data_IF_377031062252
#
_entry.id   IF_377031062252
#
_cell.length_a   1.000
_cell.length_b   1.000
_cell.length_c   1.000
_cell.angle_alpha   90.00
_cell.angle_beta   90.00
_cell.angle_gamma   90.00
#
_symmetry.space_group_name_H-M   'P 1'
#
loop_
_entity.id
_entity.type
_entity.pdbx_description
1 polymer ?
#
# COMPACT_ATOMS: atom_id res chain seq x y z
N UNK A 1 31.00 -23.22 21.24
CA UNK A 1 29.97 -23.53 19.84
C UNK A 1 28.93 -22.55 20.48
N UNK A 2 28.87 -21.14 20.65
CA UNK A 2 27.70 -20.65 21.11
C UNK A 2 27.52 -18.93 20.00
N UNK A 3 28.75 -18.53 19.52
CA UNK A 3 28.54 -17.15 18.98
C UNK A 3 28.08 -17.27 17.62
N UNK A 4 27.07 -18.61 16.60
CA UNK A 4 26.94 -18.59 16.11
C UNK A 4 25.26 -18.33 16.10
N UNK A 5 25.13 -19.14 17.08
CA UNK A 5 23.52 -19.44 18.13
C UNK A 5 22.92 -18.00 18.02
N UNK A 6 24.15 -17.10 19.05
CA UNK A 6 23.80 -15.63 19.76
C UNK A 6 23.35 -14.51 17.87
N UNK A 7 24.08 -14.80 17.13
CA UNK A 7 23.95 -14.24 16.38
C UNK A 7 22.76 -14.27 15.29
N UNK A 8 22.38 -15.72 15.43
CA UNK A 8 21.03 -16.18 14.51
C UNK A 8 19.87 -15.77 14.97
N UNK A 9 20.23 -15.72 16.88
CA UNK A 9 18.88 -15.23 17.06
C UNK A 9 18.70 -13.58 17.12
N UNK A 10 19.72 -12.59 17.48
CA UNK A 10 19.95 -11.53 17.19
C UNK A 10 19.37 -10.85 15.07
N UNK A 11 20.11 -11.65 14.19
CA UNK A 11 19.05 -11.65 13.11
C UNK A 11 17.70 -11.69 12.59
N UNK A 12 17.14 -12.91 13.27
CA UNK A 12 15.65 -13.26 13.36
C UNK A 12 15.33 -12.38 14.09
N UNK A 13 15.63 -11.42 15.32
CA UNK A 13 14.87 -10.62 16.41
C UNK A 13 14.80 -9.42 15.09
N UNK A 14 16.28 -8.76 14.64
CA UNK A 14 16.38 -7.66 13.71
C UNK A 14 15.06 -7.55 12.21
N UNK A 15 14.95 -8.97 11.67
CA UNK A 15 13.87 -9.15 10.45
C UNK A 15 12.52 -9.16 11.36
N UNK A 16 12.05 -9.48 12.31
CA UNK A 16 10.80 -9.42 13.08
C UNK A 16 10.27 -7.59 13.30
N UNK A 17 11.82 -7.22 13.91
CA UNK A 17 11.43 -5.56 13.87
C UNK A 17 11.56 -4.99 12.95
N UNK A 18 12.19 -5.15 11.76
CA UNK A 18 12.37 -4.88 10.47
C UNK A 18 10.70 -5.13 9.52
N UNK A 19 10.15 -5.98 9.88
CA UNK A 19 8.48 -6.66 9.56
C UNK A 19 7.14 -5.37 9.98
N UNK A 20 7.91 -4.99 11.31
CA UNK A 20 6.79 -4.42 11.91
C UNK A 20 6.28 -2.93 11.22
N UNK A 21 6.88 -2.59 10.16
CA UNK A 21 6.77 -1.22 9.67
C UNK A 21 6.67 0.20 10.86
N UNK A 22 7.20 0.03 12.08
CA UNK A 22 7.75 1.39 12.45
C UNK A 22 9.05 1.49 12.38
N UNK A 23 10.21 0.74 11.71
CA UNK A 23 11.96 0.94 11.48
C UNK A 23 12.05 1.70 9.87
N UNK A 24 12.54 2.40 9.61
CA UNK A 24 12.92 3.10 8.43
C UNK A 24 14.43 2.88 8.50
N UNK A 25 14.99 2.47 9.03
CA UNK A 25 16.36 2.81 9.01
C UNK A 25 16.66 1.79 9.96
N UNK A 26 17.83 0.76 9.62
CA UNK A 26 18.86 -0.41 10.72
C UNK A 26 19.09 0.22 11.61
N UNK A 27 19.79 1.31 11.74
CA UNK A 27 20.33 2.03 12.92
C UNK A 27 19.05 1.89 14.51
N UNK A 28 17.70 2.17 13.96
CA UNK A 28 16.34 2.62 14.55
C UNK A 28 16.38 0.90 15.13
N UNK A 29 16.46 -0.01 14.78
CA UNK A 29 16.58 -1.73 14.62
C UNK A 29 17.37 -2.19 16.02
N UNK A 30 18.63 -1.68 15.68
CA UNK A 30 19.99 -1.54 16.35
C UNK A 30 19.53 -1.19 17.85
N UNK A 31 19.17 -0.32 17.38
CA UNK A 31 18.98 0.34 19.46
C UNK A 31 17.77 0.53 19.80
N UNK A 32 16.54 -0.91 18.89
CA UNK A 32 15.91 -1.27 19.51
C UNK A 32 16.10 -2.26 20.16
N UNK A 33 17.21 -3.34 20.14
CA UNK A 33 17.66 -4.67 20.24
C UNK A 33 18.79 -4.19 21.07
N UNK A 34 19.37 -3.40 21.11
CA UNK A 34 20.80 -3.29 22.59
C UNK A 34 19.40 -2.74 23.68
N UNK A 35 18.28 -2.32 23.57
CA UNK A 35 17.08 -1.79 24.98
C UNK A 35 16.67 -3.14 24.81
N UNK A 36 16.26 -3.83 24.15
CA UNK A 36 15.71 -5.64 24.51
C UNK A 36 16.85 -6.42 25.20
N UNK A 37 17.82 -5.68 25.10
CA UNK A 37 18.89 -7.06 25.69
C UNK A 37 20.02 -7.57 25.25
N UNK A 38 20.39 -7.00 23.68
CA UNK A 38 21.33 -7.82 22.85
C UNK A 38 22.22 -6.27 22.57
N UNK A 39 23.34 -6.88 23.35
CA UNK A 39 24.39 -5.80 23.83
C UNK A 39 25.49 -6.24 22.76
N UNK A 40 24.90 -7.27 21.67
CA UNK A 40 26.26 -7.44 20.77
C UNK A 40 25.22 -6.91 19.23
N UNK A 41 24.15 -6.43 18.96
CA UNK A 41 23.49 -6.28 18.14
C UNK A 41 23.89 -5.18 17.18
N UNK A 42 24.81 -4.06 18.14
CA UNK A 42 25.58 -3.41 16.94
C UNK A 42 27.00 -3.81 16.47
N UNK A 43 27.24 -4.87 16.65
CA UNK A 43 28.83 -5.77 16.18
C UNK A 43 28.03 -6.64 14.89
N UNK A 44 27.11 -7.58 15.59
CA UNK A 44 26.37 -8.28 15.00
C UNK A 44 26.13 -7.95 13.58
N UNK A 45 25.37 -6.36 13.65
CA UNK A 45 24.69 -5.71 12.37
C UNK A 45 25.21 -4.70 12.01
N UNK A 46 26.40 -4.60 12.18
CA UNK A 46 27.11 -3.70 11.50
C UNK A 46 27.76 -3.94 9.87
N UNK A 47 27.54 -5.61 9.40
CA UNK A 47 27.75 -5.73 8.18
C UNK A 47 26.52 -4.98 7.35
N UNK A 48 27.63 -4.26 6.39
CA UNK A 48 26.76 -3.65 4.90
C UNK A 48 25.93 -4.38 4.23
N UNK A 49 26.12 -5.74 3.96
CA UNK A 49 25.07 -6.61 3.46
C UNK A 49 23.69 -6.77 4.02
N UNK A 50 23.80 -6.99 5.55
CA UNK A 50 23.04 -7.60 6.72
C UNK A 50 22.38 -6.25 6.76
N UNK A 51 22.71 -4.66 6.48
CA UNK A 51 21.85 -3.13 6.93
C UNK A 51 21.56 -2.95 5.80
N UNK A 52 21.80 -3.10 4.56
CA UNK A 52 21.01 -3.50 3.48
C UNK A 52 19.84 -4.17 2.81
N UNK A 53 19.96 -5.52 3.35
CA UNK A 53 18.99 -5.99 3.49
C UNK A 53 17.45 -5.56 4.61
N UNK A 54 18.29 -5.16 6.11
CA UNK A 54 17.18 -4.44 6.93
C UNK A 54 16.44 -3.75 6.22
N UNK A 55 16.92 -2.57 5.32
CA UNK A 55 16.59 -1.62 4.97
C UNK A 55 15.77 -1.55 3.85
N UNK A 56 15.99 -2.61 3.00
CA UNK A 56 14.50 -3.05 2.19
C UNK A 56 13.52 -3.88 2.89
N UNK A 57 13.64 -4.55 3.46
CA UNK A 57 13.00 -4.92 4.40
C UNK A 57 11.82 -3.80 4.94
N UNK A 58 12.57 -2.74 6.13
CA UNK A 58 12.00 -1.48 6.53
C UNK A 58 11.34 -1.07 5.52
N UNK A 59 11.90 -0.64 4.08
CA UNK A 59 11.19 -0.32 3.26
C UNK A 59 10.33 -0.82 2.86
N UNK A 60 10.03 -2.21 2.27
CA UNK A 60 8.97 -2.83 1.82
C UNK A 60 7.48 -2.73 2.91
N UNK A 61 7.70 -2.75 4.40
CA UNK A 61 6.76 -2.59 5.41
C UNK A 61 6.35 -1.53 5.85
N UNK A 62 7.14 -0.40 5.53
CA UNK A 62 6.71 0.92 5.59
C UNK A 62 5.17 1.40 4.92
N UNK A 63 4.11 1.57 5.49
CA UNK A 63 3.13 2.16 5.51
C UNK A 63 2.99 3.50 4.78
N UNK A 64 4.57 3.81 5.02
CA UNK A 64 4.40 5.76 3.34
C UNK A 64 4.69 5.01 2.28
N UNK A 65 5.61 3.77 1.95
CA UNK A 65 5.45 3.21 0.90
C UNK A 65 4.23 2.47 0.20
N UNK A 66 3.46 3.13 0.21
CA UNK A 66 2.25 2.13 -1.01
C UNK A 66 2.96 2.62 -2.10
N UNK A 67 3.25 1.45 -2.94
CA UNK A 67 3.21 1.38 -4.37
C UNK A 67 2.18 2.64 -4.66
N UNK A 68 2.11 3.54 -5.44
CA UNK A 68 1.05 4.18 -6.17
C UNK A 68 0.62 3.14 -7.67
N UNK A 69 -0.35 2.30 -6.61
CA UNK A 69 -0.93 1.39 -7.88
C UNK A 69 -1.72 2.93 -8.54
N UNK A 70 -0.71 2.67 -9.50
CA UNK A 70 -1.55 3.59 -11.09
C UNK A 70 -2.38 2.88 -11.46
N UNK A 71 -3.53 2.27 -10.64
CA UNK A 71 -4.70 1.63 -11.43
C UNK A 71 -4.78 3.18 -11.50
N UNK A 72 -4.91 3.04 -13.14
CA UNK A 72 -6.10 4.04 -14.14
C UNK A 72 -7.52 3.23 -13.76
N UNK A 73 -7.98 3.79 -12.67
CA UNK A 73 -9.66 3.95 -12.46
C UNK A 73 -9.94 4.06 -13.81
N UNK A 74 -9.77 3.82 -15.01
CA UNK A 74 -10.61 4.28 -16.15
C UNK A 74 -12.30 4.25 -15.67
N UNK A 75 -12.19 5.69 -15.27
CA UNK A 75 -13.16 6.74 -14.92
C UNK A 75 -14.25 5.45 -16.09
N UNK A 76 -14.69 4.54 -16.13
CA UNK A 76 -16.08 4.09 -16.69
C UNK A 76 -17.23 4.93 -15.97
N UNK A 77 -16.96 6.23 -16.93
CA UNK A 77 -18.54 6.97 -17.71
C UNK A 77 -19.35 6.17 -17.89
N UNK A 78 -20.37 5.50 -17.03
CA UNK A 78 -21.49 5.11 -17.09
C UNK A 78 -22.16 6.01 -18.31
N UNK A 79 -22.66 5.77 -19.73
CA UNK A 79 -23.16 7.15 -19.86
C UNK A 79 -25.08 6.49 -19.45
N UNK A 80 -24.55 8.17 -19.40
CA UNK A 80 -26.22 8.07 -18.63
C UNK A 80 -27.45 7.58 -19.49
N UNK A 81 -28.16 6.68 -18.65
CA UNK A 81 -29.70 6.51 -19.36
C UNK A 81 -30.12 7.42 -20.26
N UNK A 82 -30.39 7.02 -22.08
CA UNK A 82 -30.46 7.82 -22.95
C UNK A 82 -32.03 8.37 -22.37
N UNK A 83 -32.56 9.40 -22.04
CA UNK A 83 -33.82 10.06 -21.78
C UNK A 83 -34.63 9.91 -23.60
N UNK A 84 -35.57 9.03 -24.03
CA UNK A 84 -35.91 8.77 -24.68
C UNK A 84 -37.05 9.92 -25.03
N UNK A 85 -36.60 11.49 -24.99
CA UNK A 85 -37.56 12.41 -25.05
C UNK A 85 -37.65 12.90 -26.36
N UNK A 86 -38.46 11.41 -26.77
CA UNK A 86 -39.37 11.42 -28.36
C UNK A 86 -40.55 12.83 -27.91
N UNK A 87 -40.58 13.47 -28.88
CA UNK A 87 -41.88 14.67 -28.35
C UNK A 87 -42.81 13.94 -28.56
N UNK A 88 -44.03 13.81 -27.80
CA UNK A 88 -45.02 12.88 -27.81
C UNK A 88 -46.06 14.24 -28.62
N UNK A 89 -46.33 13.45 -29.79
CA UNK A 89 -47.36 14.50 -31.01
C UNK A 89 -48.16 14.50 -30.29
N UNK A 90 -49.00 16.18 -30.41
CA UNK A 90 -50.08 16.16 -30.03
C UNK A 90 -51.44 15.41 -30.87
N UNK A 91 -51.68 14.78 -29.53
CA UNK A 91 -53.56 14.27 -29.88
C UNK A 91 -54.22 14.96 -31.14
N UNK A 92 -54.14 14.57 -32.66
CA UNK A 92 -54.83 15.20 -33.73
C UNK A 92 -56.17 14.36 -33.61
N UNK A 93 -57.37 14.30 -32.43
CA UNK A 93 -59.07 13.96 -33.06
C UNK A 93 -59.24 15.01 -32.34
N UNK A 94 -59.25 16.42 -32.78
CA UNK A 94 -60.32 17.64 -33.09
C UNK A 94 -59.84 18.51 -34.30
N UNK A 95 -60.67 18.29 -35.51
CA UNK A 95 -60.70 19.40 -36.47
C UNK A 95 -61.00 18.71 -37.66
N UNK A 96 -61.99 17.83 -38.18
CA UNK A 96 -62.86 17.85 -39.18
C UNK A 96 -64.33 17.67 -38.59
N UNK A 97 -65.39 18.46 -38.87
CA UNK A 97 -65.38 18.80 -39.99
C UNK A 97 -66.68 20.38 -39.43
N UNK A 98 -66.52 21.44 -40.00
CA UNK A 98 -67.60 22.58 -40.12
C UNK A 98 -66.77 23.10 -41.35
N UNK A 99 -67.40 23.25 -42.20
CA UNK A 99 -67.21 23.99 -43.60
C UNK A 99 -68.90 24.10 -43.90
N UNK A 100 -69.02 25.01 -44.03
CA UNK A 100 -70.33 25.62 -44.82
C UNK A 100 -70.62 24.90 -46.36
#
# INVERSE_FOLDING_TARGET
MGRDQDADHIYRRAYELAATGLHLEPITIVATLIREGYAEADKILDNLLIRADLRLVCSRNWPGNVPVIVEAQELRIEPAPEQDNRPVAPDLHQARQQKH
#
